data_IF_245704364327
#
_entry.id   IF_245704364327
#
_cell.length_a   1.000
_cell.length_b   1.000
_cell.length_c   1.000
_cell.angle_alpha   90.00
_cell.angle_beta   90.00
_cell.angle_gamma   90.00
#
_symmetry.space_group_name_H-M   'P 1'
#
loop_
_entity.id
_entity.type
_entity.pdbx_description
1 polymer ?
#
# COMPACT_ATOMS: atom_id res chain seq x y z
N UNK A 1 19.06 21.25 -53.63
CA UNK A 1 18.31 20.56 -55.03
C UNK A 1 18.91 18.71 -54.59
N UNK A 2 19.95 18.66 -54.92
CA UNK A 2 20.51 17.04 -54.57
C UNK A 2 20.86 16.51 -52.90
N UNK A 3 21.60 17.94 -52.49
CA UNK A 3 21.84 17.79 -51.12
C UNK A 3 21.04 17.91 -50.36
N UNK A 4 19.60 18.34 -51.07
CA UNK A 4 18.17 18.78 -49.64
C UNK A 4 17.50 16.93 -49.70
N UNK A 5 17.56 16.10 -51.04
CA UNK A 5 17.17 15.02 -50.87
C UNK A 5 17.87 13.69 -50.07
N UNK A 6 19.27 13.99 -50.13
CA UNK A 6 20.16 12.99 -49.25
C UNK A 6 19.80 13.22 -48.13
N UNK A 7 19.46 14.68 -47.43
CA UNK A 7 19.46 14.30 -45.76
C UNK A 7 18.08 14.02 -45.58
N UNK A 8 16.91 14.51 -46.57
CA UNK A 8 15.65 14.49 -46.31
C UNK A 8 15.27 12.68 -46.18
N UNK A 9 16.41 11.74 -47.15
CA UNK A 9 16.44 10.41 -46.59
C UNK A 9 17.23 9.61 -45.49
N UNK A 10 17.99 10.00 -44.93
CA UNK A 10 18.74 10.16 -43.82
C UNK A 10 17.92 9.89 -42.56
N UNK A 11 17.32 11.48 -42.31
CA UNK A 11 16.19 12.11 -41.22
C UNK A 11 15.04 10.63 -41.29
N UNK A 12 14.57 10.32 -41.90
CA UNK A 12 13.28 9.31 -42.59
C UNK A 12 13.75 7.88 -42.33
N UNK A 13 15.11 7.73 -42.52
CA UNK A 13 15.61 6.39 -42.64
C UNK A 13 15.54 6.26 -40.96
N UNK A 14 16.56 7.04 -40.56
CA UNK A 14 16.90 7.15 -38.83
C UNK A 14 15.83 6.86 -38.16
N UNK A 15 14.44 7.70 -38.56
CA UNK A 15 13.34 7.79 -37.63
C UNK A 15 12.74 6.18 -37.71
N UNK A 16 12.85 5.58 -39.12
CA UNK A 16 12.17 3.99 -39.27
C UNK A 16 13.19 3.01 -38.42
N UNK A 17 14.59 3.47 -38.76
CA UNK A 17 15.16 2.31 -38.19
C UNK A 17 15.17 2.64 -36.15
N UNK A 18 15.13 3.92 -35.93
CA UNK A 18 14.73 4.37 -34.59
C UNK A 18 13.10 3.46 -34.00
N UNK A 19 12.52 3.52 -35.02
CA UNK A 19 11.27 3.01 -34.40
C UNK A 19 11.15 1.69 -34.19
N UNK A 20 11.86 0.58 -35.61
CA UNK A 20 12.12 -0.40 -35.25
C UNK A 20 13.34 -1.57 -34.21
N UNK A 21 13.74 -0.32 -33.70
CA UNK A 21 15.02 -0.58 -32.63
C UNK A 21 13.89 -0.27 -31.27
N UNK A 22 13.52 0.96 -31.24
CA UNK A 22 12.40 0.98 -29.89
C UNK A 22 11.76 -0.45 -29.47
N UNK A 23 11.10 -0.60 -30.95
CA UNK A 23 9.65 -1.81 -31.00
C UNK A 23 10.20 -2.77 -30.39
N UNK A 24 11.72 -3.26 -31.09
CA UNK A 24 12.17 -4.72 -30.82
C UNK A 24 13.01 -4.67 -29.13
N UNK A 25 13.43 -3.68 -28.91
CA UNK A 25 13.66 -3.33 -27.04
C UNK A 25 12.53 -3.64 -26.18
N UNK A 26 11.45 -2.72 -26.70
CA UNK A 26 10.09 -2.28 -25.59
C UNK A 26 9.24 -3.48 -25.58
N UNK A 27 9.47 -4.51 -27.01
CA UNK A 27 8.83 -5.79 -26.83
C UNK A 27 9.50 -6.89 -25.76
N UNK A 28 10.35 -6.34 -25.15
CA UNK A 28 11.21 -7.61 -25.24
C UNK A 28 10.97 -7.14 -22.98
N UNK A 29 10.87 -5.97 -22.51
CA UNK A 29 11.42 -5.43 -21.93
C UNK A 29 9.71 -5.77 -21.10
N UNK A 30 9.55 -6.41 -19.74
CA UNK A 30 8.35 -6.36 -18.45
C UNK A 30 8.04 -4.60 -18.38
N UNK A 31 6.60 -4.85 -18.70
CA UNK A 31 6.35 -2.96 -18.24
C UNK A 31 6.27 -2.34 -16.64
N UNK A 32 6.86 -3.46 -16.33
CA UNK A 32 7.02 -2.63 -15.11
C UNK A 32 8.37 -2.39 -14.32
N UNK A 33 9.45 -3.10 -15.24
CA UNK A 33 10.92 -2.22 -15.17
C UNK A 33 10.86 -0.78 -16.50
N UNK A 34 9.72 -0.94 -17.39
CA UNK A 34 9.34 0.36 -17.84
C UNK A 34 8.97 1.45 -17.46
N UNK A 35 8.71 1.19 -16.31
CA UNK A 35 8.00 2.49 -15.24
C UNK A 35 8.98 2.84 -14.39
N UNK A 36 9.76 1.98 -13.96
CA UNK A 36 10.32 1.70 -12.56
C UNK A 36 11.91 2.10 -13.02
N UNK A 37 12.34 1.32 -14.13
CA UNK A 37 13.86 1.82 -14.71
C UNK A 37 14.05 2.79 -15.82
N UNK A 38 13.29 3.80 -15.80
CA UNK A 38 13.42 4.66 -17.16
C UNK A 38 14.74 5.02 -17.59
N UNK A 39 15.63 5.50 -17.10
CA UNK A 39 17.14 5.98 -17.09
C UNK A 39 17.90 4.46 -17.42
N UNK A 40 17.84 3.80 -16.97
CA UNK A 40 18.49 2.88 -17.60
C UNK A 40 17.82 2.17 -18.99
N UNK A 41 17.12 1.91 -19.34
CA UNK A 41 16.07 2.27 -20.60
C UNK A 41 16.99 3.05 -21.56
N UNK A 42 16.77 4.07 -21.58
CA UNK A 42 17.08 5.53 -22.11
C UNK A 42 18.19 5.16 -22.11
N UNK A 43 19.58 4.55 -21.31
CA UNK A 43 20.92 4.50 -21.92
C UNK A 43 20.95 2.97 -22.63
N UNK A 44 20.19 2.23 -22.61
CA UNK A 44 20.14 0.88 -23.44
C UNK A 44 19.54 1.41 -24.65
N UNK A 45 18.77 2.11 -24.67
CA UNK A 45 17.96 2.23 -26.29
C UNK A 45 18.85 3.68 -26.82
N UNK A 46 19.82 4.06 -26.28
CA UNK A 46 20.81 5.15 -26.83
C UNK A 46 21.82 4.34 -27.62
N UNK A 47 22.60 3.26 -26.45
CA UNK A 47 23.61 2.32 -26.53
C UNK A 47 22.94 1.67 -28.27
N UNK A 48 22.16 1.20 -28.51
CA UNK A 48 21.39 0.82 -29.37
C UNK A 48 21.42 1.32 -30.81
N UNK A 49 20.85 2.80 -30.19
CA UNK A 49 20.68 3.09 -31.29
C UNK A 49 21.69 3.89 -32.12
N UNK A 50 23.00 4.59 -31.16
CA UNK A 50 24.12 4.93 -31.65
C UNK A 50 25.09 3.89 -32.41
N UNK A 51 25.01 2.35 -32.06
CA UNK A 51 25.60 1.67 -33.09
C UNK A 51 24.62 1.00 -34.25
N UNK A 52 23.31 1.30 -34.48
CA UNK A 52 23.03 0.90 -35.27
C UNK A 52 23.15 2.32 -36.69
N UNK A 53 23.28 3.39 -36.06
CA UNK A 53 23.65 4.81 -36.85
C UNK A 53 24.73 5.27 -37.40
N UNK A 54 26.00 4.37 -36.32
CA UNK A 54 27.14 4.20 -37.14
C UNK A 54 27.69 4.58 -38.36
N UNK A 55 26.60 3.05 -39.09
CA UNK A 55 27.47 3.46 -40.50
C UNK A 55 27.13 4.59 -41.23
N UNK A 56 25.89 5.95 -40.86
CA UNK A 56 25.93 6.85 -41.47
C UNK A 56 26.22 7.90 -40.83
N UNK A 57 26.89 7.44 -39.71
CA UNK A 57 28.44 9.00 -38.96
C UNK A 57 27.18 9.78 -38.44
N UNK A 58 26.55 9.29 -37.26
CA UNK A 58 25.57 10.04 -36.76
C UNK A 58 25.76 9.60 -35.56
N UNK A 59 25.44 10.64 -34.49
CA UNK A 59 25.80 10.15 -33.26
C UNK A 59 24.35 10.49 -31.97
N UNK A 60 24.31 9.76 -31.52
CA UNK A 60 23.08 9.76 -30.46
C UNK A 60 23.63 10.15 -29.16
N UNK A 61 23.28 11.59 -28.99
CA UNK A 61 23.57 12.30 -27.38
C UNK A 61 22.50 11.62 -26.87
N UNK A 62 21.53 11.74 -26.84
CA UNK A 62 20.61 11.16 -25.56
C UNK A 62 19.04 10.99 -26.24
N UNK A 63 18.25 9.94 -25.60
CA UNK A 63 17.54 9.29 -26.10
C UNK A 63 16.41 9.64 -25.15
N UNK A 64 14.96 10.02 -25.23
CA UNK A 64 14.10 9.98 -24.12
C UNK A 64 12.64 9.34 -24.02
N UNK A 65 12.19 8.45 -23.24
CA UNK A 65 11.00 8.34 -23.33
C UNK A 65 10.03 8.97 -22.70
N UNK A 66 9.18 9.79 -23.92
CA UNK A 66 8.14 10.82 -23.64
C UNK A 66 7.22 9.78 -23.01
N UNK A 67 5.68 9.68 -23.89
CA UNK A 67 4.87 9.08 -23.34
C UNK A 67 4.49 7.59 -23.70
N UNK A 68 4.28 6.78 -23.15
CA UNK A 68 3.81 5.72 -23.26
C UNK A 68 2.37 4.86 -22.95
N UNK A 69 1.86 5.39 -24.44
CA UNK A 69 0.18 4.75 -24.31
C UNK A 69 0.04 3.28 -24.29
N UNK A 70 -0.52 2.83 -23.35
CA UNK A 70 -0.98 1.61 -22.36
C UNK A 70 -2.84 1.54 -23.17
N UNK A 71 -3.16 0.02 -23.83
CA UNK A 71 -4.50 0.41 -24.30
C UNK A 71 -5.46 0.05 -22.54
N UNK A 72 -6.35 0.86 -22.68
CA UNK A 72 -7.45 0.65 -21.25
C UNK A 72 -7.86 -0.47 -21.25
N UNK A 73 -7.64 -2.12 -21.55
CA UNK A 73 -8.25 -3.02 -21.37
C UNK A 73 -7.53 -3.54 -20.30
N UNK A 74 -5.89 -3.32 -20.94
CA UNK A 74 -4.63 -3.70 -20.19
C UNK A 74 -4.07 -2.76 -18.78
N UNK A 75 -4.38 -1.37 -18.93
CA UNK A 75 -4.38 -0.66 -17.82
C UNK A 75 -5.75 -0.90 -16.76
N UNK A 76 -6.61 -1.33 -17.22
CA UNK A 76 -7.52 -2.12 -16.30
C UNK A 76 -7.27 -3.54 -15.41
N UNK A 77 -6.27 -4.22 -16.21
CA UNK A 77 -6.23 -5.56 -15.84
C UNK A 77 -4.87 -5.19 -14.93
N UNK A 78 -3.62 -4.44 -15.51
CA UNK A 78 -2.71 -4.08 -14.47
C UNK A 78 -3.81 -3.06 -12.86
N UNK A 79 -4.53 -2.23 -12.53
CA UNK A 79 -5.05 -1.86 -11.87
C UNK A 79 -5.67 -3.24 -11.09
N UNK A 80 -6.28 -4.11 -11.42
CA UNK A 80 -6.74 -5.00 -10.85
C UNK A 80 -6.01 -5.99 -10.40
N UNK A 81 -4.76 -6.40 -10.74
CA UNK A 81 -3.66 -6.73 -10.22
C UNK A 81 -3.06 -6.16 -9.10
N UNK A 82 -3.14 -4.99 -9.17
CA UNK A 82 -2.43 -4.03 -8.24
C UNK A 82 -2.92 -3.74 -6.92
N UNK A 83 -4.54 -3.65 -7.42
CA UNK A 83 -4.99 -3.93 -6.11
C UNK A 83 -5.33 -5.27 -5.40
N UNK A 84 -5.17 -5.92 -5.84
CA UNK A 84 -5.42 -7.79 -5.44
C UNK A 84 -3.81 -7.50 -4.82
N UNK A 85 -3.09 -7.72 -4.97
CA UNK A 85 -1.65 -7.36 -4.28
C UNK A 85 -1.45 -7.13 -3.29
N UNK A 86 -1.80 -5.63 -3.36
CA UNK A 86 -1.88 -4.44 -2.30
C UNK A 86 -3.09 -4.95 -1.24
N UNK A 87 -4.26 -5.52 -1.38
CA UNK A 87 -5.11 -6.20 -0.32
C UNK A 87 -4.35 -7.36 0.17
N UNK A 88 -3.74 -8.25 -0.53
CA UNK A 88 -3.01 -9.39 -0.07
C UNK A 88 -1.75 -8.89 0.59
N UNK A 89 -1.09 -7.98 0.63
CA UNK A 89 0.01 -7.04 1.03
C UNK A 89 -0.21 -6.79 2.70
N UNK A 90 -1.72 -5.99 2.51
CA UNK A 90 -2.20 -5.64 3.97
C UNK A 90 -2.56 -6.55 4.63
N UNK A 91 -3.23 -7.33 4.08
CA UNK A 91 -3.94 -8.77 4.96
C UNK A 91 -2.87 -9.67 5.79
N UNK A 92 -1.59 -10.06 5.28
CA UNK A 92 -0.38 -10.57 5.74
C UNK A 92 0.07 -9.11 6.92
N UNK A 93 0.26 -8.13 6.35
CA UNK A 93 0.95 -7.29 7.31
C UNK A 93 0.13 -7.15 8.49
N UNK A 94 -1.58 -7.13 8.43
CA UNK A 94 -2.57 -7.16 9.53
C UNK A 94 -2.16 -8.43 10.62
N UNK A 95 -2.01 -9.62 10.02
CA UNK A 95 -2.02 -10.78 10.63
C UNK A 95 -0.48 -10.96 11.14
N UNK A 96 0.64 -10.53 10.85
CA UNK A 96 1.74 -10.34 11.42
C UNK A 96 1.77 -9.14 12.76
N UNK A 97 0.89 -8.33 12.68
CA UNK A 97 0.68 -7.44 13.92
C UNK A 97 0.15 -7.54 14.52
N UNK A 98 -1.16 -8.68 13.92
CA UNK A 98 -1.71 -9.42 15.50
C UNK A 98 -0.96 -9.92 15.89
N UNK A 99 -0.25 -10.92 15.11
CA UNK A 99 0.21 -12.22 16.14
C UNK A 99 1.54 -11.78 16.79
N UNK A 100 2.10 -10.50 16.60
CA UNK A 100 3.13 -9.75 17.77
C UNK A 100 2.04 -9.01 18.59
N UNK A 101 1.02 -8.91 18.40
CA UNK A 101 0.37 -8.07 19.61
C UNK A 101 0.18 -9.31 20.63
N UNK A 102 -0.73 -10.02 20.22
CA UNK A 102 -0.86 -11.56 21.17
C UNK A 102 -0.13 -12.21 21.33
N UNK A 103 1.51 -12.34 20.88
CA UNK A 103 2.45 -12.66 21.37
C UNK A 103 3.30 -11.91 22.94
N UNK A 104 2.77 -10.32 22.43
CA UNK A 104 3.42 -9.64 23.78
C UNK A 104 2.30 -9.40 24.81
N UNK A 105 0.96 -9.38 24.36
CA UNK A 105 -0.14 -9.39 25.29
C UNK A 105 0.08 -11.08 26.33
N UNK A 106 0.26 -12.19 25.55
CA UNK A 106 0.56 -13.14 26.51
C UNK A 106 1.77 -13.18 27.02
N UNK A 107 2.64 -12.25 27.17
CA UNK A 107 4.36 -12.24 27.92
C UNK A 107 3.89 -11.26 29.02
N UNK A 108 2.66 -10.01 28.55
CA UNK A 108 2.76 -9.74 29.58
C UNK A 108 1.67 -10.30 30.96
N UNK A 109 0.51 -10.74 30.17
CA UNK A 109 -0.28 -12.02 31.26
C UNK A 109 0.32 -12.76 32.03
N UNK A 110 1.71 -13.32 31.73
CA UNK A 110 2.57 -14.46 32.83
C UNK A 110 3.19 -13.66 33.60
N UNK A 111 3.66 -12.12 33.28
CA UNK A 111 3.99 -11.30 34.30
C UNK A 111 3.16 -10.65 35.18
N UNK A 112 1.74 -10.37 34.96
CA UNK A 112 1.10 -10.31 35.72
C UNK A 112 0.29 -11.41 36.92
N UNK A 113 0.83 -12.72 36.40
CA UNK A 113 0.01 -13.95 37.08
C UNK A 113 1.37 -14.31 38.29
N UNK A 114 2.50 -13.45 37.70
CA UNK A 114 3.44 -13.51 38.88
C UNK A 114 3.53 -12.61 39.93
N UNK A 115 2.72 -11.30 39.89
CA UNK A 115 2.53 -10.50 40.28
C UNK A 115 1.24 -9.71 40.30
N UNK A 116 0.61 -10.34 41.49
CA UNK A 116 -0.70 -10.13 41.91
C UNK A 116 -1.06 -8.37 42.20
N UNK A 117 -0.37 -7.62 42.49
CA UNK A 117 -0.26 -6.15 42.85
C UNK A 117 -0.23 -5.29 41.37
N UNK A 118 0.58 -5.69 40.53
CA UNK A 118 0.03 -5.41 39.32
C UNK A 118 -0.61 -5.01 38.56
N UNK A 119 -1.76 -6.41 38.60
CA UNK A 119 -2.84 -7.08 38.02
C UNK A 119 -3.85 -5.84 38.66
N UNK A 120 -4.16 -5.76 39.92
CA UNK A 120 -4.93 -4.51 40.44
C UNK A 120 -4.59 -3.32 39.87
N UNK A 121 -3.76 -2.98 39.55
CA UNK A 121 -3.90 -1.40 39.14
C UNK A 121 -3.82 -1.64 37.80
N UNK A 122 -3.73 -2.44 36.98
CA UNK A 122 -4.61 -2.43 35.37
C UNK A 122 -5.67 -2.64 35.76
N UNK A 123 -6.33 -3.07 36.60
CA UNK A 123 -7.91 -3.26 36.62
C UNK A 123 -8.25 -1.93 36.95
N UNK A 124 -7.21 -1.11 38.39
CA UNK A 124 -8.04 0.86 38.67
C UNK A 124 -7.67 1.73 37.86
N UNK A 125 -6.60 1.02 36.90
CA UNK A 125 -6.69 1.99 35.26
C UNK A 125 -7.46 1.62 34.38
N UNK A 126 -8.23 0.66 34.14
CA UNK A 126 -8.92 0.34 32.95
C UNK A 126 -10.81 1.04 33.76
N UNK A 127 -10.31 1.18 34.97
CA UNK A 127 -11.71 1.64 35.76
C UNK A 127 -11.96 3.22 35.77
N UNK A 128 -10.51 3.93 35.39
CA UNK A 128 -10.37 5.06 35.08
C UNK A 128 -10.93 5.50 33.39
N UNK A 129 -10.24 4.55 33.33
CA UNK A 129 -10.44 4.85 31.49
C UNK A 129 -11.77 4.64 30.88
N UNK A 130 -12.60 3.69 31.47
CA UNK A 130 -14.08 3.65 31.21
C UNK A 130 -14.92 4.56 31.77
N UNK A 131 -14.48 4.61 32.84
CA UNK A 131 -14.79 6.43 33.78
C UNK A 131 -15.30 7.64 33.07
N UNK A 132 -13.74 7.77 32.67
CA UNK A 132 -13.37 8.89 31.54
C UNK A 132 -14.32 8.54 30.14
N UNK A 133 -14.73 7.75 29.94
CA UNK A 133 -15.81 7.28 28.36
C UNK A 133 -17.19 7.88 27.91
N UNK A 134 -17.55 8.34 29.89
CA UNK A 134 -19.39 8.45 30.06
C UNK A 134 -19.83 7.52 29.36
N UNK A 135 -19.71 5.86 29.27
CA UNK A 135 -20.52 5.08 28.89
C UNK A 135 -20.71 4.08 29.89
N UNK A 136 -21.25 4.13 30.83
CA UNK A 136 -21.82 2.76 31.84
C UNK A 136 -23.16 2.25 31.87
N UNK A 137 -23.18 0.70 31.99
CA UNK A 137 -23.87 -0.01 32.25
C UNK A 137 -22.87 -0.95 32.97
N UNK A 138 -22.65 -0.86 34.12
CA UNK A 138 -21.56 -1.57 34.84
C UNK A 138 -22.73 -2.57 35.32
N UNK A 139 -22.55 -3.76 34.65
CA UNK A 139 -23.18 -4.88 35.28
C UNK A 139 -22.32 -5.59 36.53
N UNK A 140 -21.70 -5.31 37.68
CA UNK A 140 -21.34 -6.52 38.02
C UNK A 140 -21.65 -7.86 38.46
N UNK A 141 -21.11 -8.89 38.05
CA UNK A 141 -21.71 -10.41 38.64
C UNK A 141 -21.52 -10.61 39.87
N UNK A 142 -22.42 -10.01 40.88
CA UNK A 142 -22.64 -10.46 42.07
C UNK A 142 -22.92 -11.88 42.01
N UNK A 143 -22.32 -12.83 43.04
CA UNK A 143 -22.13 -13.95 42.93
C UNK A 143 -23.69 -14.52 43.04
N UNK A 144 -24.30 -15.64 42.73
CA UNK A 144 -25.06 -16.34 42.95
C UNK A 144 -26.56 -15.58 43.15
N UNK A 145 -27.29 -15.44 42.29
CA UNK A 145 -28.92 -15.86 42.32
C UNK A 145 -29.79 -14.60 42.15
N UNK A 146 -29.36 -12.99 41.95
CA UNK A 146 -30.46 -11.57 41.96
C UNK A 146 -31.46 -11.93 40.78
N UNK A 147 -32.67 -11.92 40.60
CA UNK A 147 -32.99 -12.01 39.24
C UNK A 147 -33.30 -10.55 38.81
N UNK A 148 -32.84 -10.54 37.74
CA UNK A 148 -32.35 -9.18 36.72
C UNK A 148 -33.89 -7.69 36.72
N UNK A 149 -35.06 -8.38 37.52
CA UNK A 149 -35.82 -7.40 38.18
C UNK A 149 -35.86 -6.33 39.08
N UNK A 150 -34.75 -6.53 39.73
CA UNK A 150 -34.43 -5.15 40.82
C UNK A 150 -33.49 -4.39 40.33
N UNK A 151 -32.51 -4.56 39.13
CA UNK A 151 -31.31 -3.96 38.85
C UNK A 151 -32.16 -2.75 38.22
N UNK A 152 -33.23 -3.43 36.92
CA UNK A 152 -33.93 -2.24 36.40
C UNK A 152 -34.89 -0.87 37.24
N UNK A 153 -35.34 -1.83 38.63
CA UNK A 153 -35.64 -0.84 39.46
C UNK A 153 -34.92 0.45 39.94
N UNK A 154 -33.41 0.48 39.88
CA UNK A 154 -32.54 1.78 40.07
C UNK A 154 -32.21 2.87 38.75
N UNK A 155 -32.59 2.53 37.56
CA UNK A 155 -32.28 3.24 36.83
C UNK A 155 -33.73 4.48 36.78
N UNK A 156 -35.05 4.20 36.70
CA UNK A 156 -35.82 5.29 37.18
C UNK A 156 -35.64 6.28 38.68
N UNK A 157 -35.32 5.81 39.70
CA UNK A 157 -34.49 6.56 40.60
C UNK A 157 -33.48 7.24 40.52
N UNK A 158 -32.66 7.33 39.35
CA UNK A 158 -31.37 8.12 39.19
C UNK A 158 -32.26 9.54 38.48
N UNK A 159 -33.22 9.28 37.44
CA UNK A 159 -33.31 10.50 36.62
C UNK A 159 -34.52 11.51 37.06
N UNK A 160 -34.98 10.83 38.10
CA UNK A 160 -35.56 11.99 38.99
C UNK A 160 -34.94 12.78 39.97
N UNK A 161 -33.56 12.54 39.88
CA UNK A 161 -32.48 13.43 40.57
C UNK A 161 -32.16 14.62 39.69
N UNK A 162 -31.90 14.83 38.43
CA UNK A 162 -31.46 15.60 37.50
C UNK A 162 -32.95 16.90 37.19
N UNK A 163 -33.85 16.59 37.37
CA UNK A 163 -35.03 17.35 37.60
C UNK A 163 -35.68 18.21 38.99
N UNK A 164 -34.90 18.97 39.78
CA UNK A 164 -34.89 19.72 41.24
C UNK A 164 -34.29 20.81 41.39
#
# INVERSE_FOLDING_TARGET
LVREMKVAHYLTATSLLAQTTLRDVLGGIDLDALLTQREELSKSIQKSLDEATDPWGMKVTAVTIRDVTIPDEMMRAIAKQAEAERERRSRVIMALGEAQAAAKMAEAAKLYEKNPAGMRLRELQMLIEVAREKNLIVVTPTQAGTPLGEVAGLLPALKKREKG
#
